data_IF_015345917561
#
_entry.id   IF_015345917561
#
_cell.length_a   1.000
_cell.length_b   1.000
_cell.length_c   1.000
_cell.angle_alpha   90.00
_cell.angle_beta   90.00
_cell.angle_gamma   90.00
#
_symmetry.space_group_name_H-M   'P 1'
#
loop_
_entity.id
_entity.type
_entity.pdbx_description
1 polymer ?
#
# COMPACT_ATOMS: atom_id res chain seq x y z
N UNK A 1 26.67 16.62 -5.83
CA UNK A 1 25.58 15.37 -5.65
C UNK A 1 24.92 15.56 -7.13
N UNK A 2 24.54 15.67 -8.33
CA UNK A 2 24.47 15.36 -9.43
C UNK A 2 23.39 14.59 -9.35
N UNK A 3 22.33 15.11 -8.99
CA UNK A 3 21.02 14.21 -8.86
C UNK A 3 20.09 13.44 -10.20
N UNK A 4 21.21 13.78 -11.64
CA UNK A 4 20.95 13.22 -12.97
C UNK A 4 21.38 11.53 -13.00
N UNK A 5 22.52 11.12 -12.46
CA UNK A 5 22.75 9.43 -12.56
C UNK A 5 22.02 8.69 -11.72
N UNK A 6 21.06 8.99 -11.08
CA UNK A 6 19.81 8.07 -10.56
C UNK A 6 18.45 8.07 -11.62
N UNK A 7 18.77 8.87 -12.45
CA UNK A 7 17.38 8.88 -13.22
C UNK A 7 16.77 7.63 -14.38
N UNK A 8 17.66 5.99 -13.77
CA UNK A 8 17.25 5.00 -15.02
C UNK A 8 16.86 3.86 -14.15
N UNK A 9 16.98 3.94 -12.22
CA UNK A 9 16.68 2.88 -11.58
C UNK A 9 15.24 3.22 -10.85
N UNK A 10 14.63 2.97 -11.73
CA UNK A 10 12.93 2.71 -11.40
C UNK A 10 12.86 1.65 -10.21
N UNK A 11 11.81 2.22 -9.33
CA UNK A 11 11.94 1.22 -7.77
C UNK A 11 10.48 0.33 -8.51
N UNK A 12 10.77 -0.77 -8.29
CA UNK A 12 9.88 -2.56 -8.71
C UNK A 12 8.94 -2.34 -8.02
N UNK A 13 8.92 -1.75 -6.68
CA UNK A 13 8.12 -1.68 -5.92
C UNK A 13 6.18 -1.38 -6.02
N UNK A 14 6.06 0.01 -6.86
CA UNK A 14 4.78 0.17 -6.93
C UNK A 14 4.35 -0.86 -8.26
N UNK A 15 4.87 -1.27 -9.02
CA UNK A 15 4.43 -1.96 -9.99
C UNK A 15 4.32 -3.37 -9.66
N UNK A 16 5.22 -3.56 -8.67
CA UNK A 16 4.63 -5.41 -7.82
C UNK A 16 3.57 -4.94 -7.37
N UNK A 17 2.75 -3.85 -6.44
CA UNK A 17 2.06 -3.61 -5.71
C UNK A 17 0.59 -2.96 -6.46
N UNK A 18 0.65 -2.76 -7.45
CA UNK A 18 -0.24 -2.80 -8.50
C UNK A 18 -1.05 -4.00 -8.76
N UNK A 19 -0.06 -4.84 -8.72
CA UNK A 19 -0.10 -6.10 -9.55
C UNK A 19 -1.55 -7.19 -8.67
N UNK A 20 -1.48 -6.18 -7.31
CA UNK A 20 -2.30 -7.45 -6.23
C UNK A 20 -3.88 -7.45 -6.46
N UNK A 21 -4.17 -8.15 -6.75
CA UNK A 21 -5.53 -8.04 -7.31
C UNK A 21 -6.71 -8.86 -6.01
N UNK A 22 -5.86 -9.64 -5.11
CA UNK A 22 -6.47 -9.98 -3.76
C UNK A 22 -6.71 -9.26 -3.12
N UNK A 23 -5.77 -8.24 -3.03
CA UNK A 23 -6.09 -7.25 -1.71
C UNK A 23 -7.19 -5.83 -1.24
N UNK A 24 -8.32 -6.55 -2.71
CA UNK A 24 -9.22 -5.18 -2.40
C UNK A 24 -10.28 -5.44 -1.99
N UNK A 25 -10.22 -6.46 -0.99
CA UNK A 25 -11.70 -6.40 -0.28
C UNK A 25 -11.07 -5.66 1.13
N UNK A 26 -9.59 -5.98 1.32
CA UNK A 26 -9.32 -4.68 2.58
C UNK A 26 -9.29 -3.14 2.28
N UNK A 27 -8.64 -3.33 0.82
CA UNK A 27 -9.03 -1.70 0.50
C UNK A 27 -10.26 -1.07 0.69
N UNK A 28 -11.27 -1.86 0.26
CA UNK A 28 -12.67 -1.60 0.27
C UNK A 28 -12.80 -0.73 1.73
N UNK A 29 -12.54 -1.52 2.59
CA UNK A 29 -12.70 -1.88 3.93
C UNK A 29 -11.92 -0.47 4.36
N UNK A 30 -10.77 0.10 4.45
CA UNK A 30 -9.79 0.96 4.48
C UNK A 30 -10.34 2.16 3.61
N UNK A 31 -11.03 2.10 2.60
CA UNK A 31 -11.31 3.24 2.48
C UNK A 31 -12.90 3.68 2.94
N UNK A 32 -14.19 2.63 3.56
CA UNK A 32 -14.97 2.53 3.77
C UNK A 32 -14.59 2.96 4.99
N UNK A 33 -13.61 3.12 5.87
CA UNK A 33 -13.26 4.04 7.12
C UNK A 33 -12.72 5.28 7.09
N UNK A 34 -11.86 6.08 5.76
CA UNK A 34 -11.71 6.98 5.56
C UNK A 34 -12.80 7.70 5.44
N UNK A 35 -14.14 7.25 4.53
CA UNK A 35 -15.29 8.08 4.43
C UNK A 35 -16.09 8.40 5.53
N UNK A 36 -15.87 7.24 6.68
CA UNK A 36 -16.89 7.62 7.93
C UNK A 36 -15.53 8.72 8.50
N UNK A 37 -13.99 8.56 8.65
CA UNK A 37 -13.72 9.87 9.43
C UNK A 37 -13.70 11.16 8.52
N UNK A 38 -13.10 11.23 7.40
CA UNK A 38 -13.51 12.28 7.13
C UNK A 38 -14.61 12.82 6.74
N UNK A 39 -15.79 12.24 6.81
CA UNK A 39 -17.07 12.44 6.87
C UNK A 39 -17.44 13.58 8.22
N UNK A 40 -16.65 13.26 9.28
CA UNK A 40 -17.19 13.48 10.33
C UNK A 40 -17.67 12.58 11.66
N UNK A 41 -18.63 11.60 10.94
CA UNK A 41 -19.29 10.51 11.62
C UNK A 41 -18.65 9.85 12.87
N UNK A 42 -17.64 9.88 12.71
CA UNK A 42 -16.83 8.94 12.90
C UNK A 42 -16.04 9.27 14.52
N UNK A 43 -16.13 10.16 15.18
CA UNK A 43 -15.47 10.70 16.61
C UNK A 43 -14.50 10.56 16.43
N UNK A 44 -13.99 9.83 17.43
CA UNK A 44 -12.44 9.21 17.53
C UNK A 44 -11.66 7.93 16.66
N UNK A 45 -12.72 7.81 15.95
CA UNK A 45 -12.16 6.57 14.93
C UNK A 45 -11.02 6.82 14.25
N UNK A 46 -10.22 5.65 14.26
CA UNK A 46 -8.81 5.93 13.19
C UNK A 46 -8.71 4.83 12.39
N UNK A 47 -8.40 4.39 11.39
CA UNK A 47 -8.37 3.62 10.16
C UNK A 47 -6.97 2.72 10.59
N UNK A 48 -6.27 2.93 11.70
CA UNK A 48 -4.93 2.19 11.49
C UNK A 48 -5.22 0.83 11.15
N UNK A 49 -6.22 0.17 11.97
CA UNK A 49 -6.46 -1.50 11.62
C UNK A 49 -6.51 -1.54 10.40
N UNK A 50 -7.42 -1.12 9.66
CA UNK A 50 -7.89 -1.23 7.96
C UNK A 50 -6.42 -1.41 7.31
N UNK A 51 -5.28 -0.22 7.90
CA UNK A 51 -4.72 0.06 7.34
C UNK A 51 -3.62 -1.05 7.30
N UNK A 52 -3.22 -1.53 8.50
CA UNK A 52 -2.29 -2.60 8.90
C UNK A 52 -2.80 -4.19 8.48
N UNK A 53 -4.06 -3.69 8.18
CA UNK A 53 -4.46 -5.21 7.15
C UNK A 53 -4.46 -5.21 6.05
N UNK A 54 -4.91 -3.96 5.17
CA UNK A 54 -4.25 -3.88 3.70
C UNK A 54 -2.59 -3.83 3.63
N UNK A 55 -2.07 -3.38 4.45
CA UNK A 55 -0.25 -3.39 4.45
C UNK A 55 0.32 -5.38 4.74
N UNK A 56 -0.55 -5.55 5.45
CA UNK A 56 -0.39 -7.50 5.88
C UNK A 56 -0.47 -8.27 4.05
N UNK A 57 -1.62 -7.82 3.73
CA UNK A 57 -2.23 -8.15 2.58
C UNK A 57 -1.28 -8.12 1.48
N UNK A 58 -0.94 -6.69 1.08
CA UNK A 58 0.35 -6.55 0.34
C UNK A 58 1.49 -6.83 0.54
N UNK A 59 1.89 -6.50 1.52
CA UNK A 59 3.21 -6.84 1.97
C UNK A 59 3.49 -8.71 1.61
N UNK A 60 2.55 -9.31 2.27
CA UNK A 60 2.55 -10.59 1.95
C UNK A 60 2.63 -11.11 0.21
N UNK A 61 2.17 -10.52 -0.34
CA UNK A 61 2.37 -11.13 -2.32
C UNK A 61 3.69 -10.17 -2.75
N UNK A 62 3.38 -8.97 -1.86
CA UNK A 62 5.05 -8.14 -2.37
C UNK A 62 6.30 -8.59 -2.40
N UNK A 63 6.45 -8.49 -1.01
CA UNK A 63 7.93 -9.08 -0.44
C UNK A 63 8.40 -10.25 -1.22
N UNK A 64 8.56 -11.32 -1.32
CA UNK A 64 8.85 -12.73 -1.95
C UNK A 64 8.98 -11.79 -3.39
N UNK A 65 8.71 -11.25 -4.20
CA UNK A 65 8.55 -10.63 -5.53
C UNK A 65 9.51 -9.48 -5.64
N UNK A 66 9.48 -8.49 -4.85
CA UNK A 66 10.70 -7.58 -4.41
C UNK A 66 11.72 -8.27 -4.05
N UNK A 67 11.74 -9.13 -3.02
CA UNK A 67 13.63 -9.28 -2.64
C UNK A 67 13.84 -9.52 -4.22
N UNK A 68 13.10 -10.92 -5.02
CA UNK A 68 13.62 -10.89 -6.27
C UNK A 68 14.36 -10.17 -7.54
N UNK A 69 14.06 -9.48 -6.98
CA UNK A 69 13.76 -7.88 -7.81
C UNK A 69 15.22 -7.31 -7.58
N UNK A 70 15.67 -7.02 -6.21
CA UNK A 70 16.70 -6.24 -5.65
C UNK A 70 17.59 -6.89 -5.53
N UNK A 71 18.83 -6.38 -6.13
CA UNK A 71 20.58 -7.11 -6.39
C UNK A 71 21.19 -6.43 -4.78
#
# INVERSE_FOLDING_TARGET
MSEIEAAEIVDPKPAIEEGNHHCHSFKEKFDKCQARVEGGDAGEETCVEEFFDLMECVGHCSAPKLWAKLK
#
